data_IF_508338260660
#
_entry.id   IF_508338260660
#
_cell.length_a   1.000
_cell.length_b   1.000
_cell.length_c   1.000
_cell.angle_alpha   90.00
_cell.angle_beta   90.00
_cell.angle_gamma   90.00
#
_symmetry.space_group_name_H-M   'P 1'
#
loop_
_entity.id
_entity.type
_entity.pdbx_description
1 polymer ?
#
# COMPACT_ATOMS: atom_id res chain seq x y z
N UNK A 1 7.72 7.52 23.16
CA UNK A 1 7.41 8.18 24.73
C UNK A 1 7.41 7.60 25.34
N UNK A 2 8.35 7.60 26.86
CA UNK A 2 8.69 6.30 27.60
C UNK A 2 7.76 6.19 28.78
N UNK A 3 7.30 5.61 29.89
CA UNK A 3 6.14 5.36 29.79
C UNK A 3 5.92 6.57 30.94
N UNK A 4 6.64 7.18 31.62
CA UNK A 4 6.78 8.49 32.67
C UNK A 4 6.22 9.42 32.05
N UNK A 5 6.70 9.65 30.57
CA UNK A 5 6.41 10.89 30.13
C UNK A 5 4.81 11.06 28.88
N UNK A 6 3.89 9.64 29.33
CA UNK A 6 3.23 9.15 28.35
C UNK A 6 1.74 10.25 29.03
N UNK A 7 0.87 10.74 27.81
CA UNK A 7 -0.15 11.74 27.85
C UNK A 7 0.20 13.21 28.37
N UNK A 8 1.54 13.32 27.83
CA UNK A 8 2.21 15.15 28.27
C UNK A 8 1.87 15.58 26.61
N UNK A 9 1.17 14.88 25.70
CA UNK A 9 1.27 16.12 24.79
C UNK A 9 2.45 16.09 23.81
N UNK A 10 3.76 15.59 24.54
CA UNK A 10 5.05 15.54 23.46
C UNK A 10 5.02 14.70 22.02
N UNK A 11 4.17 13.69 21.78
CA UNK A 11 3.40 13.04 20.65
C UNK A 11 3.29 13.88 19.54
N UNK A 12 1.97 14.69 20.26
CA UNK A 12 1.25 16.10 19.12
C UNK A 12 2.18 16.62 18.96
N UNK A 13 2.96 17.39 19.52
CA UNK A 13 3.76 18.43 19.55
C UNK A 13 4.70 18.05 18.57
N UNK A 14 5.47 16.83 18.40
CA UNK A 14 6.41 15.84 17.47
C UNK A 14 5.74 15.77 16.07
N UNK A 15 4.10 15.29 15.78
CA UNK A 15 3.09 15.27 14.79
C UNK A 15 3.20 16.69 14.43
N UNK A 16 2.65 17.66 14.91
CA UNK A 16 3.05 19.15 14.40
C UNK A 16 3.92 19.32 13.70
N UNK A 17 4.94 19.39 14.50
CA UNK A 17 6.62 19.72 13.87
C UNK A 17 7.41 19.03 13.32
N UNK A 18 6.66 17.32 12.59
CA UNK A 18 6.91 17.12 11.53
C UNK A 18 6.28 17.19 10.30
N UNK A 19 5.02 17.44 10.46
CA UNK A 19 4.20 17.73 9.37
C UNK A 19 4.42 19.72 8.91
N UNK A 20 4.94 20.28 10.03
CA UNK A 20 5.59 21.58 9.85
C UNK A 20 7.06 21.47 8.88
N UNK A 21 7.98 20.40 9.08
CA UNK A 21 9.20 20.39 8.73
C UNK A 21 9.23 19.72 7.22
N UNK A 22 7.83 18.39 7.11
CA UNK A 22 7.17 18.32 5.66
C UNK A 22 6.94 19.24 4.79
N UNK A 23 5.93 19.83 4.95
CA UNK A 23 5.14 20.74 4.59
C UNK A 23 5.94 21.51 3.01
N UNK A 24 5.67 21.73 2.37
CA UNK A 24 6.43 22.36 1.24
C UNK A 24 7.03 21.45 0.29
N UNK A 25 7.78 20.13 1.00
CA UNK A 25 8.97 19.47 0.48
C UNK A 25 7.67 18.09 0.07
N UNK A 26 7.08 17.75 0.73
CA UNK A 26 6.58 16.67 0.44
C UNK A 26 5.27 16.25 0.77
N UNK A 27 4.33 15.84 -0.12
CA UNK A 27 2.59 16.14 -0.23
C UNK A 27 2.12 15.13 0.94
N UNK A 28 2.60 14.31 1.17
CA UNK A 28 1.95 12.63 1.67
C UNK A 28 3.37 12.44 2.53
N UNK A 29 2.56 11.91 3.71
CA UNK A 29 3.50 11.15 4.96
C UNK A 29 2.61 9.46 5.06
N UNK A 30 3.64 8.55 5.31
CA UNK A 30 3.02 6.99 5.44
C UNK A 30 3.39 6.89 6.86
N UNK A 31 3.05 5.90 7.66
CA UNK A 31 3.45 5.18 8.88
C UNK A 31 3.05 3.77 8.71
N UNK A 32 3.87 2.97 9.72
CA UNK A 32 3.40 1.55 10.33
C UNK A 32 2.50 2.00 11.49
N UNK A 33 1.50 2.02 11.92
CA UNK A 33 0.72 2.71 13.05
C UNK A 33 0.49 0.78 14.01
N UNK A 34 1.15 1.69 15.43
CA UNK A 34 1.03 0.30 16.68
C UNK A 34 -0.50 0.46 17.16
N UNK A 35 -0.63 1.28 16.51
CA UNK A 35 -2.55 1.84 17.16
C UNK A 35 -3.26 2.47 16.06
N UNK A 36 -4.26 2.43 15.20
CA UNK A 36 -4.86 2.75 14.33
C UNK A 36 -5.71 4.31 14.85
N UNK A 37 -6.39 3.99 15.58
CA UNK A 37 -7.30 5.06 16.57
C UNK A 37 -6.32 6.03 17.06
N UNK A 38 -5.09 5.64 17.00
CA UNK A 38 -3.87 6.41 17.92
C UNK A 38 -3.55 8.01 17.07
N UNK A 39 -3.19 7.54 15.72
CA UNK A 39 -3.07 8.34 14.36
C UNK A 39 -3.99 8.79 13.68
N UNK A 40 -5.14 7.93 13.54
CA UNK A 40 -6.75 8.94 13.55
C UNK A 40 -6.96 10.02 13.73
N UNK A 41 -6.52 10.35 14.70
CA UNK A 41 -6.69 11.68 16.17
C UNK A 41 -6.08 12.72 15.40
N UNK A 42 -4.61 12.66 14.83
CA UNK A 42 -4.16 13.27 13.79
C UNK A 42 -3.88 13.38 12.08
N UNK A 43 -5.48 12.73 12.17
CA UNK A 43 -5.87 12.82 10.73
C UNK A 43 -4.96 11.63 9.67
N UNK A 44 -4.46 10.99 9.89
CA UNK A 44 -3.91 9.81 9.54
C UNK A 44 -5.23 8.78 9.34
N UNK A 45 -4.86 7.92 7.55
CA UNK A 45 -6.03 7.50 7.72
C UNK A 45 -5.39 5.66 6.81
N UNK A 46 -6.14 4.85 6.98
CA UNK A 46 -5.42 3.78 6.30
C UNK A 46 -5.21 3.59 4.84
N UNK A 47 -4.16 3.34 3.99
CA UNK A 47 -3.25 3.27 2.98
C UNK A 47 -4.16 2.04 2.14
N UNK A 48 -4.05 0.78 2.81
CA UNK A 48 -4.07 -0.04 2.11
C UNK A 48 -4.60 -1.35 2.95
N UNK A 49 -5.18 -1.88 2.71
CA UNK A 49 -5.34 -3.66 3.07
C UNK A 49 -4.50 -4.25 2.47
N UNK A 50 -4.22 -5.68 3.04
CA UNK A 50 -3.25 -6.47 2.68
C UNK A 50 -4.27 -8.35 3.00
N UNK A 51 -4.50 -8.64 2.08
CA UNK A 51 -4.68 -9.79 2.34
C UNK A 51 -3.42 -11.04 3.33
N UNK A 52 -3.40 -11.41 4.27
CA UNK A 52 -2.47 -12.58 4.56
C UNK A 52 -2.97 -14.02 4.29
N UNK A 53 -2.69 -14.70 4.05
CA UNK A 53 -2.59 -16.03 3.35
C UNK A 53 -2.09 -17.00 4.12
N UNK A 54 -3.11 -18.20 4.59
CA UNK A 54 -2.20 -19.46 5.00
C UNK A 54 -2.81 -20.55 4.61
N UNK A 55 -1.64 -21.00 3.62
CA UNK A 55 -2.17 -22.65 3.05
C UNK A 55 -1.59 -23.52 2.70
N UNK A 56 -2.13 -24.16 3.18
CA UNK A 56 -1.89 -25.80 2.74
C UNK A 56 -0.85 -26.50 1.97
N UNK A 57 0.36 -26.82 1.64
CA UNK A 57 0.89 -27.14 0.43
C UNK A 57 0.17 -27.95 -0.50
N UNK A 58 -0.53 -28.34 -0.25
CA UNK A 58 -1.12 -29.38 -1.00
C UNK A 58 -2.39 -28.79 -1.98
N UNK A 59 -2.86 -27.32 -1.08
CA UNK A 59 -3.81 -26.65 -1.48
C UNK A 59 -2.69 -26.02 -3.06
N UNK A 60 -1.33 -25.64 -3.07
CA UNK A 60 -0.63 -24.83 -4.31
C UNK A 60 -0.26 -26.23 -5.35
N UNK A 61 -0.51 -27.29 -5.13
CA UNK A 61 -0.81 -28.59 -6.48
C UNK A 61 -1.10 -28.05 -7.82
N UNK A 62 -2.28 -27.07 -7.71
CA UNK A 62 -2.23 -26.19 -9.32
C UNK A 62 -0.95 -25.35 -9.50
N UNK A 63 0.15 -24.97 -9.04
CA UNK A 63 1.06 -24.51 -9.48
C UNK A 63 2.53 -25.50 -9.91
N UNK A 64 2.36 -26.37 -9.53
CA UNK A 64 3.51 -27.50 -9.60
C UNK A 64 3.65 -27.82 -11.15
N UNK A 65 4.81 -27.57 -11.57
CA UNK A 65 5.49 -28.15 -13.31
C UNK A 65 4.59 -27.28 -14.27
N UNK A 66 3.87 -26.13 -13.93
CA UNK A 66 2.39 -25.44 -14.58
C UNK A 66 3.31 -24.45 -15.20
N UNK A 67 4.24 -24.02 -15.19
CA UNK A 67 5.36 -22.44 -15.69
C UNK A 67 6.81 -23.28 -16.53
N UNK A 68 7.24 -22.10 -16.71
CA UNK A 68 8.07 -22.24 -17.75
C UNK A 68 9.33 -22.00 -17.30
N UNK A 69 10.50 -22.12 -16.59
CA UNK A 69 11.51 -21.30 -16.10
C UNK A 69 12.42 -22.02 -15.27
N UNK A 70 13.26 -21.74 -14.49
CA UNK A 70 14.43 -22.20 -13.74
C UNK A 70 14.28 -21.92 -12.44
N UNK A 71 14.85 -22.08 -11.11
CA UNK A 71 14.99 -21.44 -10.03
C UNK A 71 16.29 -21.63 -9.53
N UNK A 72 16.80 -20.33 -9.20
CA UNK A 72 18.14 -20.06 -8.59
C UNK A 72 18.33 -19.59 -7.21
N UNK A 73 19.19 -19.85 -6.12
CA UNK A 73 19.31 -19.11 -5.31
C UNK A 73 19.73 -18.33 -5.29
N UNK A 74 19.25 -16.58 -5.03
CA UNK A 74 20.31 -15.32 -5.41
C UNK A 74 21.21 -15.21 -4.25
N UNK A 75 22.17 -14.62 -5.16
CA UNK A 75 23.47 -13.48 -4.26
C UNK A 75 23.42 -12.02 -3.85
N UNK A 76 24.26 -11.48 -3.08
CA UNK A 76 23.85 -10.38 -3.40
C UNK A 76 24.45 -9.51 -4.38
N UNK A 77 25.01 -10.08 -5.26
CA UNK A 77 25.20 -9.38 -6.62
C UNK A 77 24.27 -9.08 -7.51
N UNK A 78 23.24 -10.28 -7.42
CA UNK A 78 21.84 -10.16 -8.03
C UNK A 78 20.88 -8.92 -7.75
N UNK A 79 21.24 -8.55 -6.51
CA UNK A 79 20.27 -7.46 -6.46
C UNK A 79 19.56 -6.62 -6.97
N UNK A 80 20.13 -6.12 -8.19
CA UNK A 80 19.96 -5.08 -9.47
C UNK A 80 18.70 -5.73 -10.30
N UNK A 81 18.94 -6.71 -10.48
CA UNK A 81 18.14 -8.37 -11.51
C UNK A 81 16.87 -8.53 -10.42
N UNK A 82 16.96 -8.41 -9.74
CA UNK A 82 15.94 -8.80 -8.33
C UNK A 82 15.20 -7.17 -8.20
N UNK A 83 16.13 -6.41 -8.00
CA UNK A 83 15.16 -5.03 -8.40
C UNK A 83 14.12 -4.90 -9.73
N UNK A 84 15.20 -4.87 -10.48
CA UNK A 84 13.97 -4.57 -12.10
C UNK A 84 12.57 -5.60 -12.19
N UNK A 85 13.19 -7.23 -11.34
CA UNK A 85 11.71 -8.05 -11.25
C UNK A 85 10.34 -7.63 -10.17
N UNK A 86 11.01 -6.38 -9.05
CA UNK A 86 10.35 -5.49 -8.39
C UNK A 86 9.43 -4.20 -8.88
N UNK A 87 10.29 -3.84 -9.26
CA UNK A 87 9.82 -2.17 -10.38
C UNK A 87 8.73 -2.75 -11.05
N UNK A 88 8.99 -3.97 -11.81
CA UNK A 88 8.07 -4.06 -12.72
C UNK A 88 6.94 -4.85 -12.31
N UNK A 89 6.69 -5.39 -11.08
CA UNK A 89 5.38 -5.33 -10.68
C UNK A 89 4.95 -4.34 -9.79
N UNK A 90 5.52 -3.84 -9.03
CA UNK A 90 5.22 -2.33 -8.14
C UNK A 90 4.67 -1.38 -9.65
N UNK A 91 5.07 -1.56 -10.82
CA UNK A 91 4.27 -0.44 -11.90
C UNK A 91 3.43 -0.76 -12.03
N UNK A 92 2.66 0.53 -11.55
CA UNK A 92 0.77 0.62 -11.40
C UNK A 92 -0.07 0.36 -10.07
N UNK A 93 0.95 0.44 -9.39
CA UNK A 93 1.00 0.70 -7.75
C UNK A 93 1.38 2.11 -7.43
N UNK A 94 -0.02 2.38 -6.57
CA UNK A 94 0.01 3.30 -5.66
C UNK A 94 0.84 3.23 -4.08
N UNK A 95 1.98 3.92 -4.13
CA UNK A 95 2.48 4.15 -2.82
C UNK A 95 3.29 2.97 -2.74
N UNK A 96 4.16 2.48 -3.91
CA UNK A 96 4.69 1.35 -4.65
C UNK A 96 6.22 2.24 -4.05
N UNK A 97 7.43 1.25 -3.06
CA UNK A 97 8.57 2.05 -2.93
C UNK A 97 9.49 2.04 -3.60
N UNK A 98 10.45 3.03 -4.35
CA UNK A 98 11.77 3.01 -4.67
C UNK A 98 12.88 2.46 -4.22
N UNK A 99 13.07 1.52 -4.00
CA UNK A 99 14.27 0.63 -2.98
C UNK A 99 15.98 0.89 -3.84
N UNK A 100 16.41 1.38 -3.14
CA UNK A 100 17.61 1.43 -3.62
C UNK A 100 18.79 0.40 -2.97
N UNK A 101 20.46 -0.01 -3.87
CA UNK A 101 20.80 -1.24 -3.25
C UNK A 101 21.50 -1.25 -2.20
N UNK A 102 20.83 -0.21 -1.07
CA UNK A 102 21.46 -0.70 0.15
C UNK A 102 20.19 -1.02 0.56
N UNK A 103 18.74 -0.83 0.48
CA UNK A 103 17.84 -1.62 0.84
C UNK A 103 17.88 -3.02 0.90
N UNK A 104 18.45 -3.18 -0.72
CA UNK A 104 18.31 -5.00 -1.49
C UNK A 104 19.37 -5.37 -0.41
N UNK A 105 20.58 -4.96 -0.34
CA UNK A 105 21.62 -5.65 0.27
C UNK A 105 21.28 -5.53 2.28
N UNK A 106 20.68 -4.97 2.45
CA UNK A 106 20.87 -4.77 3.85
C UNK A 106 19.30 -5.32 4.57
N UNK A 107 18.63 -5.34 4.05
CA UNK A 107 17.34 -5.62 3.75
C UNK A 107 16.68 -6.96 3.54
N UNK A 108 17.20 -7.38 2.05
CA UNK A 108 16.34 -8.28 1.57
C UNK A 108 17.67 -9.66 0.79
N UNK A 109 18.84 -9.14 0.90
CA UNK A 109 19.87 -10.23 0.59
C UNK A 109 20.80 -9.83 2.13
N UNK A 110 20.27 -9.93 3.09
CA UNK A 110 20.96 -10.11 4.91
C UNK A 110 21.82 -11.21 5.26
N UNK A 111 21.61 -12.47 4.53
CA UNK A 111 22.28 -13.79 4.19
C UNK A 111 21.17 -14.72 5.70
N UNK A 112 20.17 -14.24 5.88
CA UNK A 112 19.23 -14.19 7.31
C UNK A 112 18.14 -14.84 6.75
N UNK A 113 17.79 -14.78 5.27
CA UNK A 113 16.56 -15.16 4.75
C UNK A 113 17.34 -15.98 3.57
N UNK A 114 16.14 -17.00 2.91
CA UNK A 114 15.77 -18.16 1.66
C UNK A 114 15.69 -17.06 0.53
N UNK A 115 16.12 -16.72 -0.39
CA UNK A 115 15.91 -15.70 -1.76
C UNK A 115 16.43 -16.54 -2.97
N UNK A 116 15.46 -16.71 -3.44
CA UNK A 116 15.53 -16.99 -5.01
C UNK A 116 14.48 -16.46 -5.84
N UNK A 117 15.44 -16.76 -7.15
CA UNK A 117 14.70 -16.07 -7.93
C UNK A 117 14.18 -17.14 -9.35
N UNK A 118 13.45 -16.69 -10.04
CA UNK A 118 12.80 -17.19 -11.03
C UNK A 118 13.38 -16.58 -12.29
N UNK A 119 13.99 -17.85 -13.14
CA UNK A 119 14.58 -17.08 -14.42
C UNK A 119 13.62 -17.73 -15.65
N UNK A 120 13.55 -17.18 -16.01
CA UNK A 120 12.89 -17.17 -17.70
C UNK A 120 13.39 -16.09 -19.02
N UNK A 121 13.91 -17.26 -19.74
CA UNK A 121 14.19 -16.24 -21.13
C UNK A 121 15.55 -15.73 -20.90
N UNK A 122 16.57 -15.96 -19.39
CA UNK A 122 17.81 -15.14 -19.41
C UNK A 122 17.39 -14.05 -18.45
N UNK A 123 16.07 -13.67 -18.18
CA UNK A 123 15.76 -12.36 -17.33
C UNK A 123 15.30 -13.30 -16.61
N UNK A 124 15.15 -12.28 -14.89
CA UNK A 124 14.91 -12.49 -13.47
C UNK A 124 13.25 -12.27 -13.68
N UNK A 125 12.81 -13.00 -13.70
CA UNK A 125 10.56 -13.00 -13.94
C UNK A 125 9.93 -12.62 -12.28
N UNK A 126 10.69 -13.09 -11.97
CA UNK A 126 10.10 -13.38 -9.66
C UNK A 126 11.26 -13.73 -8.81
N UNK A 127 10.88 -13.26 -7.91
CA UNK A 127 11.60 -13.90 -6.70
C UNK A 127 10.68 -13.87 -5.59
N UNK A 128 11.09 -15.13 -4.60
CA UNK A 128 10.60 -15.30 -3.21
C UNK A 128 11.44 -15.19 -2.18
N UNK A 129 11.45 -14.19 -1.18
CA UNK A 129 12.59 -14.58 0.16
C UNK A 129 10.99 -14.57 1.08
N UNK A 130 12.15 -16.13 1.89
CA UNK A 130 11.50 -16.79 3.02
C UNK A 130 12.31 -16.98 3.73
N UNK A 131 12.06 -17.18 5.29
CA UNK A 131 11.95 -18.14 6.25
C UNK A 131 11.40 -19.40 6.63
N UNK A 132 11.78 -20.18 7.37
CA UNK A 132 11.08 -20.77 8.38
C UNK A 132 10.52 -20.93 9.42
N UNK A 133 8.99 -20.66 9.59
CA UNK A 133 8.70 -20.77 11.30
C UNK A 133 8.72 -21.91 11.94
N UNK A 134 8.63 -21.75 12.99
CA UNK A 134 8.44 -23.00 13.76
C UNK A 134 7.58 -23.20 15.08
N UNK A 135 6.19 -23.05 15.54
CA UNK A 135 5.73 -23.25 16.52
C UNK A 135 5.65 -23.77 17.41
N UNK A 136 6.63 -25.39 17.18
CA UNK A 136 6.64 -26.33 18.08
C UNK A 136 7.90 -27.32 17.76
N UNK A 137 8.26 -28.53 17.57
CA UNK A 137 9.09 -29.48 17.83
C UNK A 137 8.48 -30.38 16.54
N UNK A 138 7.39 -30.18 16.33
CA UNK A 138 7.23 -31.20 15.08
C UNK A 138 6.93 -30.39 13.33
N UNK A 139 6.88 -31.47 12.56
CA UNK A 139 6.77 -31.09 11.20
C UNK A 139 5.61 -30.04 10.67
N UNK A 140 4.23 -30.91 11.32
CA UNK A 140 3.05 -30.08 11.35
C UNK A 140 2.96 -28.67 11.95
N UNK A 141 3.89 -28.50 12.72
CA UNK A 141 4.15 -26.86 13.25
C UNK A 141 4.76 -26.42 12.69
N UNK A 142 5.58 -26.51 11.58
CA UNK A 142 6.66 -25.29 10.64
C UNK A 142 6.04 -24.99 8.79
N UNK A 143 6.10 -23.97 9.13
CA UNK A 143 5.29 -23.15 8.12
C UNK A 143 6.54 -22.22 7.18
N UNK A 144 6.46 -22.61 6.18
CA UNK A 144 7.04 -21.21 5.07
C UNK A 144 6.44 -19.89 5.62
N UNK A 145 7.15 -18.66 6.12
CA UNK A 145 6.85 -17.60 5.83
C UNK A 145 7.66 -16.92 4.66
N UNK A 146 6.50 -16.44 3.82
CA UNK A 146 7.43 -15.17 2.71
C UNK A 146 7.30 -13.86 3.26
N UNK A 147 8.51 -13.27 3.48
CA UNK A 147 8.33 -11.67 3.82
C UNK A 147 8.38 -10.83 2.83
N UNK A 148 8.96 -11.58 1.38
CA UNK A 148 8.66 -10.63 0.52
C UNK A 148 8.49 -11.24 -1.41
N UNK A 149 7.70 -11.61 -2.14
CA UNK A 149 7.64 -11.65 -3.21
C UNK A 149 7.04 -10.90 -4.25
N UNK A 150 8.09 -11.28 -5.70
CA UNK A 150 7.48 -10.06 -6.80
C UNK A 150 7.19 -10.83 -7.99
N UNK A 151 6.11 -10.87 -8.59
CA UNK A 151 6.11 -11.91 -9.77
C UNK A 151 6.09 -10.94 -11.19
N UNK A 152 6.50 -10.65 -12.49
CA UNK A 152 6.06 -9.63 -13.13
C UNK A 152 4.57 -10.08 -14.43
N UNK A 153 4.85 -11.60 -14.24
CA UNK A 153 3.61 -12.28 -14.62
C UNK A 153 3.30 -13.81 -14.18
N UNK A 154 1.77 -14.10 -14.58
CA UNK A 154 1.68 -15.08 -14.19
C UNK A 154 2.44 -16.87 -14.48
N UNK A 155 3.10 -16.94 -15.18
CA UNK A 155 3.88 -17.90 -14.55
C UNK A 155 4.99 -17.97 -13.94
N UNK A 156 5.25 -16.57 -13.82
CA UNK A 156 6.39 -16.70 -12.74
C UNK A 156 5.61 -17.05 -11.29
N UNK A 157 4.43 -16.17 -10.95
CA UNK A 157 3.66 -16.69 -9.69
C UNK A 157 3.40 -17.96 -9.30
N UNK A 158 3.14 -18.78 -10.74
CA UNK A 158 2.88 -20.11 -10.78
C UNK A 158 4.25 -21.19 -10.50
N UNK A 159 5.45 -20.76 -10.90
CA UNK A 159 6.85 -21.41 -10.48
C UNK A 159 7.42 -20.52 -9.13
N UNK A 160 7.10 -19.84 -8.55
CA UNK A 160 7.34 -19.88 -7.37
C UNK A 160 6.15 -20.53 -6.09
N UNK A 161 4.92 -20.35 -6.49
CA UNK A 161 3.83 -20.91 -5.84
C UNK A 161 4.19 -22.58 -5.71
N UNK A 162 4.89 -23.34 -7.23
CA UNK A 162 5.30 -24.48 -6.87
C UNK A 162 6.26 -24.72 -6.46
N UNK A 163 7.42 -23.96 -6.22
CA UNK A 163 8.71 -23.77 -5.82
C UNK A 163 8.40 -24.04 -4.31
N UNK A 164 7.44 -23.35 -3.24
CA UNK A 164 6.88 -23.64 -2.17
C UNK A 164 6.21 -24.65 -2.07
N UNK A 165 5.52 -25.06 -2.60
CA UNK A 165 4.67 -26.51 -2.82
C UNK A 165 5.55 -27.21 -2.14
N UNK A 166 6.89 -27.69 -3.19
CA UNK A 166 7.79 -29.13 -3.13
C UNK A 166 8.22 -28.96 -1.80
N UNK A 167 8.18 -28.25 -0.77
CA UNK A 167 8.79 -28.32 0.33
C UNK A 167 7.59 -28.78 1.50
N UNK A 168 7.18 -29.74 0.76
CA UNK A 168 6.08 -30.57 1.71
C UNK A 168 6.44 -31.74 2.41
N UNK A 169 7.93 -31.69 2.52
CA UNK A 169 8.34 -32.79 3.41
C UNK A 169 9.07 -31.81 4.68
N UNK A 170 9.18 -30.85 4.62
CA UNK A 170 10.14 -29.64 5.55
C UNK A 170 8.82 -28.87 6.13
N UNK A 171 7.63 -28.07 5.99
CA UNK A 171 6.98 -27.27 6.27
C UNK A 171 5.11 -27.92 5.79
N UNK A 172 4.26 -27.65 6.51
CA UNK A 172 2.95 -27.72 6.36
C UNK A 172 2.23 -27.34 5.58
N UNK A 173 2.53 -25.92 5.55
CA UNK A 173 1.94 -24.42 5.13
C UNK A 173 2.70 -23.20 4.98
N UNK A 174 2.51 -22.18 3.71
CA UNK A 174 2.92 -21.00 3.58
C UNK A 174 1.69 -19.96 3.84
N UNK A 175 2.79 -19.24 4.57
CA UNK A 175 2.35 -17.59 5.36
C UNK A 175 2.74 -17.31 3.79
N UNK A 176 2.02 -16.20 3.06
CA UNK A 176 2.38 -15.42 2.85
C UNK A 176 1.09 -13.78 2.55
N UNK A 177 1.47 -12.72 1.48
CA UNK A 177 0.68 -11.57 1.71
C UNK A 177 0.73 -11.32 0.24
N UNK A 178 -0.66 -10.96 0.01
CA UNK A 178 -0.84 -10.81 -1.21
C UNK A 178 -1.92 -8.88 -1.25
N UNK A 179 -2.61 -8.50 -2.23
CA UNK A 179 -3.23 -7.31 -2.32
C UNK A 179 -4.75 -7.90 -2.11
N UNK A 180 -4.91 -8.71 -2.54
CA UNK A 180 -6.43 -8.83 -2.78
C UNK A 180 -6.35 -10.68 -2.25
N UNK A 181 -8.09 -10.99 -2.32
CA UNK A 181 -8.21 -12.35 -1.92
C UNK A 181 -8.53 -13.52 -2.95
N UNK A 182 -7.86 -13.15 -4.55
CA UNK A 182 -7.63 -13.53 -5.94
C UNK A 182 -7.17 -14.76 -5.82
N UNK A 183 -6.03 -15.71 -5.07
CA UNK A 183 -5.45 -16.76 -4.64
C UNK A 183 -6.74 -18.20 -4.40
N UNK A 184 -7.65 -17.07 -3.63
CA UNK A 184 -8.76 -18.42 -3.01
C UNK A 184 -9.50 -18.89 -4.33
N UNK A 185 -9.49 -18.57 -5.61
CA UNK A 185 -10.05 -19.12 -6.42
C UNK A 185 -9.61 -20.09 -7.37
N UNK A 186 -8.28 -20.06 -7.25
CA UNK A 186 -6.96 -20.65 -7.90
C UNK A 186 -6.74 -22.30 -6.81
N UNK A 187 -6.99 -22.30 -5.49
CA UNK A 187 -6.42 -23.33 -4.77
C UNK A 187 -7.75 -24.77 -5.00
N UNK A 188 -7.34 -25.77 -5.10
CA UNK A 188 -8.55 -26.75 -5.33
C UNK A 188 -9.46 -27.14 -4.52
N UNK A 189 -9.01 -26.87 -2.96
CA UNK A 189 -10.36 -26.59 -2.11
C UNK A 189 -10.11 -25.20 -1.02
N UNK A 190 -10.80 -24.17 -1.24
CA UNK A 190 -10.92 -22.94 -0.96
C UNK A 190 -11.07 -22.47 0.53
N UNK A 191 -11.91 -23.49 1.32
CA UNK A 191 -12.32 -24.09 2.05
C UNK A 191 -11.20 -24.33 3.15
N UNK A 192 -10.04 -24.67 2.99
CA UNK A 192 -8.90 -25.19 4.03
C UNK A 192 -8.25 -24.13 4.04
N UNK A 193 -7.93 -23.30 3.04
CA UNK A 193 -7.18 -21.67 3.43
C UNK A 193 -7.66 -20.98 4.01
N UNK A 194 -6.68 -20.47 5.16
CA UNK A 194 -7.29 -18.64 5.71
C UNK A 194 -6.79 -17.76 5.29
N UNK A 195 -7.55 -16.88 5.24
CA UNK A 195 -7.31 -15.33 4.59
C UNK A 195 -7.92 -14.24 5.25
N UNK A 196 -6.73 -13.80 6.18
CA UNK A 196 -7.28 -12.55 6.71
C UNK A 196 -6.63 -11.28 6.41
N UNK A 197 -8.08 -10.35 6.09
CA UNK A 197 -7.85 -9.15 5.82
C UNK A 197 -7.27 -8.24 7.39
N UNK A 198 -6.21 -7.42 6.56
CA UNK A 198 -5.21 -6.64 7.73
C UNK A 198 -5.18 -5.24 6.73
N UNK A 199 -5.54 -4.61 7.65
CA UNK A 199 -4.94 -2.95 7.51
C UNK A 199 -3.84 -2.98 7.53
N UNK A 200 -3.16 -2.37 6.46
CA UNK A 200 -1.48 -2.13 6.30
C UNK A 200 -1.31 -0.73 6.90
N UNK A 201 -0.59 0.29 5.98
CA UNK A 201 -0.08 1.29 6.92
C UNK A 201 -1.24 2.36 6.43
N UNK A 202 -0.87 3.50 6.96
CA UNK A 202 -1.65 4.59 7.31
C UNK A 202 -0.84 5.71 6.23
N UNK A 203 -2.02 6.55 6.05
CA UNK A 203 -1.03 7.89 4.86
C UNK A 203 -1.75 8.68 5.46
N UNK A 204 -1.40 10.26 5.48
CA UNK A 204 -1.68 11.68 5.52
C UNK A 204 -0.94 12.59 4.67
N UNK A 205 -2.22 12.99 3.59
CA UNK A 205 -1.76 14.67 3.40
C UNK A 205 -0.94 15.33 3.93
N UNK A 206 0.30 15.65 3.84
CA UNK A 206 0.73 16.86 4.59
C UNK A 206 0.24 18.64 4.42
N UNK A 207 0.25 18.49 3.21
CA UNK A 207 -0.06 19.84 2.42
C UNK A 207 -1.20 19.39 1.31
N UNK A 208 -2.23 19.94 1.40
CA UNK A 208 -3.69 19.84 0.94
C UNK A 208 -3.46 19.77 -0.29
N UNK A 209 -3.37 21.40 -0.77
CA UNK A 209 -2.76 21.64 -2.05
C UNK A 209 -1.67 21.03 -2.92
N UNK A 210 -0.43 20.83 -2.54
CA UNK A 210 0.39 19.70 -2.86
C UNK A 210 0.17 18.05 -3.25
N UNK A 211 -0.61 17.90 -2.59
CA UNK A 211 -1.36 16.41 -2.22
C UNK A 211 -2.01 16.47 -3.34
N UNK A 212 -3.16 17.34 -3.75
CA UNK A 212 -3.95 17.33 -4.86
C UNK A 212 -3.30 17.70 -6.05
N UNK A 213 -2.56 18.43 -6.19
CA UNK A 213 -1.49 19.01 -7.41
C UNK A 213 -0.80 17.52 -8.24
N UNK A 214 -0.46 16.58 -6.87
CA UNK A 214 0.31 15.33 -7.35
C UNK A 214 -0.19 14.75 -7.66
N UNK A 215 -1.58 14.17 -7.72
CA UNK A 215 -2.31 13.62 -7.98
C UNK A 215 -2.31 12.87 -10.02
N UNK A 216 -1.37 11.81 -10.63
CA UNK A 216 -1.76 11.74 -11.79
C UNK A 216 -3.30 11.32 -12.42
N UNK A 217 -4.11 12.59 -12.46
CA UNK A 217 -5.52 12.51 -12.74
C UNK A 217 -5.82 12.18 -14.36
N UNK A 218 -6.94 11.41 -14.65
CA UNK A 218 -6.73 10.25 -15.73
C UNK A 218 -7.00 11.24 -17.06
N UNK A 219 -6.43 10.71 -18.27
CA UNK A 219 -6.29 11.53 -19.19
C UNK A 219 -7.92 12.46 -20.14
N UNK A 220 -7.56 13.59 -20.23
CA UNK A 220 -9.14 14.05 -20.82
C UNK A 220 -9.87 14.21 -19.36
N UNK A 221 -9.38 13.75 -18.08
CA UNK A 221 -10.15 14.73 -16.98
C UNK A 221 -10.37 16.34 -16.88
N UNK A 222 -11.59 16.59 -16.44
CA UNK A 222 -11.52 17.93 -16.48
C UNK A 222 -12.88 18.32 -15.36
N UNK A 223 -12.60 19.19 -14.06
CA UNK A 223 -13.81 19.92 -13.19
C UNK A 223 -13.06 21.12 -12.63
N UNK A 224 -13.86 21.76 -12.21
CA UNK A 224 -13.58 23.01 -11.27
C UNK A 224 -14.50 22.18 -10.06
N UNK A 225 -13.68 22.19 -8.47
CA UNK A 225 -14.38 21.92 -7.53
C UNK A 225 -14.39 22.84 -5.78
N UNK A 226 -14.85 22.97 -5.71
CA UNK A 226 -14.66 23.66 -4.39
C UNK A 226 -14.61 22.81 -2.91
N UNK A 227 -13.74 22.66 -2.36
CA UNK A 227 -13.38 21.49 -1.30
C UNK A 227 -13.48 22.41 -0.03
N UNK A 228 -14.06 21.68 1.42
CA UNK A 228 -14.03 22.32 2.88
C UNK A 228 -13.09 21.58 2.91
N UNK A 229 -12.07 21.30 3.81
CA UNK A 229 -11.21 20.44 4.39
C UNK A 229 -11.04 20.82 5.73
N UNK A 230 -11.45 19.34 6.78
CA UNK A 230 -11.36 19.99 8.12
C UNK A 230 -9.84 18.97 8.13
N UNK A 231 -9.07 19.71 9.10
CA UNK A 231 -7.86 19.45 10.06
C UNK A 231 -7.47 19.85 11.35
N UNK A 232 -8.05 19.04 11.99
CA UNK A 232 -7.16 19.73 13.30
C UNK A 232 -6.03 19.47 14.02
N UNK A 233 -5.26 19.35 13.13
CA UNK A 233 -3.89 18.93 13.40
C UNK A 233 -2.61 20.27 12.64
N UNK A 234 -3.34 20.40 11.70
CA UNK A 234 -2.26 22.11 11.53
C UNK A 234 -3.30 22.67 10.32
N UNK A 235 -3.21 24.01 10.55
CA UNK A 235 -4.45 25.56 10.19
C UNK A 235 -3.81 25.37 8.70
N UNK A 236 -2.54 25.24 8.23
CA UNK A 236 -2.82 25.30 6.49
C UNK A 236 -3.46 24.65 5.92
N UNK A 237 -3.95 23.56 6.11
CA UNK A 237 -4.84 22.33 5.50
C UNK A 237 -6.21 22.47 5.91
N UNK A 238 -6.81 23.37 6.96
CA UNK A 238 -8.06 23.56 7.63
C UNK A 238 -8.69 24.74 7.04
N UNK A 239 -9.51 24.19 6.05
CA UNK A 239 -10.30 25.63 5.42
C UNK A 239 -10.57 25.26 3.91
N UNK A 240 -11.31 26.48 3.16
CA UNK A 240 -11.69 26.08 2.18
C UNK A 240 -10.49 26.00 0.54
N UNK A 241 -10.56 25.19 -0.24
CA UNK A 241 -9.72 25.07 -1.71
C UNK A 241 -10.32 24.92 -2.73
N UNK A 242 -9.82 25.56 -4.09
CA UNK A 242 -10.34 25.37 -5.03
C UNK A 242 -9.30 24.73 -5.90
N UNK A 243 -9.64 23.39 -6.64
CA UNK A 243 -9.15 22.42 -7.32
C UNK A 243 -9.81 22.67 -8.58
N UNK A 244 -8.89 22.83 -9.93
CA UNK A 244 -9.04 22.93 -10.89
C UNK A 244 -8.20 22.01 -11.47
N UNK A 245 -8.67 20.73 -12.20
CA UNK A 245 -8.27 19.77 -13.09
C UNK A 245 -8.74 19.90 -14.37
N UNK A 246 -7.51 20.21 -15.46
CA UNK A 246 -7.36 19.83 -16.96
C UNK A 246 -6.59 19.48 -17.74
N UNK A 247 -6.62 19.66 -19.23
CA UNK A 247 -5.13 19.13 -19.57
C UNK A 247 -4.12 19.17 -19.11
N UNK A 248 -4.23 20.31 -19.04
CA UNK A 248 -2.24 20.93 -18.20
C UNK A 248 -1.95 20.37 -16.90
N UNK A 249 -2.80 19.48 -16.22
CA UNK A 249 -2.20 19.31 -14.61
C UNK A 249 -3.38 19.83 -14.18
N UNK A 250 -3.07 19.91 -12.85
CA UNK A 250 -4.51 20.33 -11.72
C UNK A 250 -3.14 21.47 -11.02
N UNK A 251 -4.34 22.18 -10.52
CA UNK A 251 -4.13 23.61 -9.72
C UNK A 251 -5.28 23.77 -8.42
N UNK A 252 -4.39 23.84 -7.39
CA UNK A 252 -5.27 23.75 -6.34
C UNK A 252 -4.81 24.76 -5.20
N UNK A 253 -5.74 25.78 -4.73
CA UNK A 253 -5.41 26.95 -3.67
C UNK A 253 -5.92 27.13 -2.73
N UNK A 254 -5.62 27.47 -1.59
CA UNK A 254 -6.82 27.71 -0.33
C UNK A 254 -7.09 29.01 -0.57
N UNK A 255 -8.93 29.45 -0.61
CA UNK A 255 -8.89 29.97 -0.60
C UNK A 255 -8.94 31.23 0.51
N UNK A 256 -8.98 32.61 0.76
CA UNK A 256 -8.80 33.15 1.85
C UNK A 256 -10.36 33.16 1.98
N UNK A 257 -10.46 34.00 3.21
CA UNK A 257 -11.97 34.09 4.17
C UNK A 257 -12.89 35.52 3.34
N UNK A 258 -12.75 35.92 1.93
CA UNK A 258 -13.08 36.82 1.44
C UNK A 258 -13.57 36.37 0.50
N UNK A 259 -13.77 34.87 -0.41
CA UNK A 259 -14.47 34.36 -1.41
C UNK A 259 -14.74 32.88 -1.02
N UNK A 260 -16.01 32.20 -0.87
CA UNK A 260 -16.89 32.51 -1.78
C UNK A 260 -18.71 32.48 -0.67
N UNK A 261 -19.10 33.17 -0.80
CA UNK A 261 -20.59 32.84 0.11
C UNK A 261 -21.54 31.55 -0.48
N UNK A 262 -20.92 30.98 -1.21
CA UNK A 262 -21.31 29.45 -1.80
C UNK A 262 -20.81 28.08 -0.87
N UNK A 263 -22.10 27.30 -0.58
CA UNK A 263 -21.64 26.18 -0.48
C UNK A 263 -20.59 25.25 -0.68
N UNK A 264 -19.72 24.67 0.02
CA UNK A 264 -18.46 23.90 -0.99
C UNK A 264 -19.10 22.62 -2.15
N UNK A 265 -18.88 22.22 -2.74
CA UNK A 265 -19.10 21.11 -3.61
C UNK A 265 -18.83 20.01 -3.02
N UNK A 266 -17.66 20.07 -2.19
CA UNK A 266 -17.46 18.65 -1.10
C UNK A 266 -17.21 19.25 0.38
N UNK A 267 -16.94 18.47 1.37
CA UNK A 267 -16.22 18.55 2.66
C UNK A 267 -15.98 16.77 2.97
N UNK A 268 -14.59 17.19 3.48
CA UNK A 268 -13.94 15.81 3.77
C UNK A 268 -13.08 16.36 5.07
N UNK A 269 -13.23 14.92 5.64
CA UNK A 269 -11.69 15.67 6.83
C UNK A 269 -10.54 14.80 5.94
N UNK A 270 -9.27 15.74 6.43
CA UNK A 270 -8.24 15.17 5.70
C UNK A 270 -7.76 13.91 5.83
N UNK A 271 -7.75 12.66 6.66
CA UNK A 271 -7.89 11.64 6.91
C UNK A 271 -8.61 10.85 5.67
N UNK A 272 -9.93 11.32 5.48
CA UNK A 272 -11.15 11.17 4.14
C UNK A 272 -9.99 11.35 3.06
N UNK A 273 -9.34 12.48 2.60
CA UNK A 273 -9.45 13.14 1.65
C UNK A 273 -7.60 12.20 1.38
N UNK A 274 -6.80 12.05 2.50
CA UNK A 274 -5.66 10.82 1.89
C UNK A 274 -6.23 9.95 1.28
N UNK A 275 -7.13 8.76 1.70
CA UNK A 275 -7.36 7.74 0.99
C UNK A 275 -8.02 8.22 0.15
N UNK A 276 -9.06 9.22 -0.50
CA UNK A 276 -8.83 9.75 -2.22
C UNK A 276 -7.97 9.40 -3.15
N UNK A 277 -7.04 10.52 -2.38
CA UNK A 277 -5.68 11.05 -2.95
C UNK A 277 -5.24 10.14 -3.34
N UNK A 278 -4.57 9.04 -2.60
CA UNK A 278 -4.31 7.58 -3.14
C UNK A 278 -4.43 6.61 -3.66
N UNK A 279 -6.26 6.77 -3.86
CA UNK A 279 -6.72 5.77 -4.40
C UNK A 279 -7.08 4.78 -3.68
N UNK A 280 -7.55 4.64 -1.99
CA UNK A 280 -7.86 3.27 -1.48
C UNK A 280 -8.98 3.18 -1.58
N UNK A 281 -9.84 4.00 -1.46
CA UNK A 281 -11.10 4.23 -2.02
C UNK A 281 -12.08 5.13 -2.98
N UNK A 282 -12.63 4.42 -3.54
CA UNK A 282 -14.05 5.38 -4.69
C UNK A 282 -14.49 6.58 -3.37
N UNK A 283 -15.05 7.70 -3.84
CA UNK A 283 -15.72 8.75 -3.16
C UNK A 283 -16.94 8.11 -2.60
N UNK A 284 -17.48 7.10 -3.57
CA UNK A 284 -18.91 6.93 -3.23
C UNK A 284 -18.82 5.62 -1.55
N UNK A 285 -17.60 4.91 -1.64
CA UNK A 285 -17.32 4.54 -0.47
C UNK A 285 -17.03 5.23 0.77
N UNK A 286 -15.81 6.36 0.26
CA UNK A 286 -15.32 7.46 1.40
C UNK A 286 -16.73 7.89 2.06
N UNK A 287 -18.20 8.67 1.11
CA UNK A 287 -19.25 8.79 1.74
C UNK A 287 -20.05 7.87 2.64
N UNK A 288 -19.70 6.69 2.72
CA UNK A 288 -20.57 5.75 3.47
C UNK A 288 -19.28 5.35 4.91
N UNK A 289 -18.20 5.59 4.40
CA UNK A 289 -17.07 4.74 5.81
C UNK A 289 -16.29 6.06 6.25
N UNK A 290 -16.07 7.02 5.98
CA UNK A 290 -15.56 7.84 6.36
C UNK A 290 -16.25 9.66 5.92
N UNK A 291 -15.15 10.37 6.13
CA UNK A 291 -16.28 11.34 6.17
C UNK A 291 -15.58 12.54 4.75
N UNK A 292 -16.64 11.79 3.78
CA UNK A 292 -16.76 13.07 3.02
C UNK A 292 -18.46 12.88 2.19
N UNK A 293 -18.79 14.36 2.37
CA UNK A 293 -20.20 14.63 1.84
C UNK A 293 -20.17 15.46 0.99
N UNK A 294 -20.54 14.64 -0.86
CA UNK A 294 -20.80 15.30 -1.88
C UNK A 294 -21.89 14.96 -2.55
N UNK A 295 -22.46 14.87 -3.45
CA UNK A 295 -23.56 15.33 -4.36
C UNK A 295 -23.41 15.52 -5.88
N UNK A 296 -24.54 14.61 -6.50
CA UNK A 296 -24.54 14.81 -7.97
C UNK A 296 -23.22 14.96 -8.74
N UNK A 297 -23.24 16.40 -9.83
CA UNK A 297 -21.99 16.68 -10.09
C UNK A 297 -20.80 16.38 -9.31
N UNK A 298 -20.74 16.69 -8.15
CA UNK A 298 -19.88 16.72 -6.94
C UNK A 298 -18.92 15.50 -7.36
N UNK A 299 -20.03 14.68 -6.76
CA UNK A 299 -19.80 13.00 -6.45
C UNK A 299 -19.31 12.27 -7.56
N UNK A 300 -20.01 12.68 -9.04
CA UNK A 300 -19.43 12.13 -10.38
C UNK A 300 -17.92 12.77 -10.77
N UNK A 301 -17.70 13.96 -10.94
CA UNK A 301 -16.66 14.65 -10.71
C UNK A 301 -15.19 13.81 -10.20
N UNK A 302 -15.76 13.76 -8.55
CA UNK A 302 -14.85 13.00 -7.68
C UNK A 302 -14.75 11.67 -8.19
N UNK A 303 -15.79 11.00 -8.07
CA UNK A 303 -15.27 9.58 -9.05
C UNK A 303 -14.26 9.15 -10.56
N UNK A 304 -14.42 10.05 -11.08
CA UNK A 304 -13.76 10.45 -12.41
C UNK A 304 -12.49 11.18 -12.17
N UNK A 305 -12.20 12.08 -10.96
CA UNK A 305 -10.96 12.44 -10.90
C UNK A 305 -9.68 11.56 -9.85
N UNK A 306 -10.36 10.96 -9.25
CA UNK A 306 -9.93 9.77 -8.28
C UNK A 306 -10.85 8.67 -8.43
N UNK A 307 -10.25 7.74 -9.20
CA UNK A 307 -10.50 6.20 -9.48
C UNK A 307 -10.05 4.93 -8.08
N UNK A 308 -10.66 4.33 -8.51
CA UNK A 308 -9.53 3.75 -7.16
C UNK A 308 -8.55 2.79 -7.75
N UNK A 309 -7.20 2.86 -7.11
CA UNK A 309 -6.08 2.26 -7.92
C UNK A 309 -5.97 0.89 -6.81
N UNK A 310 -4.51 0.70 -7.32
CA UNK A 310 -4.10 -0.43 -6.76
C UNK A 310 -2.96 -0.11 -5.52
N UNK A 311 -3.74 0.28 -4.40
CA UNK A 311 -2.75 0.91 -3.16
C UNK A 311 -1.26 0.08 -2.88
N UNK A 312 -0.44 -0.23 -2.88
CA UNK A 312 0.36 -0.91 -1.90
C UNK A 312 1.61 -0.64 -1.46
N UNK A 313 1.73 0.03 -0.07
CA UNK A 313 2.85 0.13 1.04
C UNK A 313 2.97 -0.91 1.67
N UNK A 314 4.17 -2.30 1.25
CA UNK A 314 4.45 -3.22 1.51
C UNK A 314 5.68 -3.13 2.26
N UNK A 315 6.52 -2.60 2.22
CA UNK A 315 7.63 -1.79 3.33
C UNK A 315 7.70 -1.25 4.36
N UNK A 316 8.37 -1.68 5.53
CA UNK A 316 8.22 -1.89 6.86
C UNK A 316 9.55 -1.17 6.59
N UNK A 317 9.49 0.56 7.39
CA UNK A 317 10.80 1.25 7.93
C UNK A 317 10.44 1.95 9.08
#
# INVERSE_FOLDING_TARGET
>A
TPPEYRREGHVSRMVEASLDRWHGEFPLAALWPFSRSYYEQFGWATANTVCEYRIPLDQLSFARGSADGRLRRAAPEDWAALDDAYEARTAGETLGLRRDERWWRERVLNGDTYVYAWERDGATRGYVVYTFESGGEGMDDRRIAVSDMATVDDDALCGLLGFLADHDSQASEVKLYAPDDTLLDRVPTPGDVECLVHTGPMVRAVDVTDALKAVPYPDGASADLTLAVTDDTVAWNDGAFELAVGPSGATCERVGSRSSAADPDVAVDIGTLSQLVVGYRDAADLRRVGDLSADGDALDNLATLFPPERVALRDFF
#
